data_IF_440945830426
#
_entry.id   IF_440945830426
#
_cell.length_a   1.000
_cell.length_b   1.000
_cell.length_c   1.000
_cell.angle_alpha   90.00
_cell.angle_beta   90.00
_cell.angle_gamma   90.00
#
_symmetry.space_group_name_H-M   'P 1'
#
loop_
_entity.id
_entity.type
_entity.pdbx_description
1 polymer ?
#
# COMPACT_ATOMS: atom_id res chain seq x y z
N UNK A 1 -11.32 -2.10 0.11
CA UNK A 1 -10.95 -3.29 1.47
C UNK A 1 -9.47 -3.76 0.34
N UNK A 2 -8.43 -3.66 1.08
CA UNK A 2 -7.16 -4.45 1.03
C UNK A 2 -6.87 -5.13 1.85
N UNK A 3 -6.07 -6.16 1.47
CA UNK A 3 -5.20 -7.42 2.04
C UNK A 3 -3.75 -6.97 1.59
N UNK A 4 -2.44 -6.88 2.38
CA UNK A 4 -1.88 -7.09 2.45
C UNK A 4 -0.80 -7.76 2.95
N UNK A 5 -0.14 -9.01 1.93
CA UNK A 5 0.16 -10.18 2.51
C UNK A 5 2.11 -10.24 2.36
N UNK A 6 3.07 -10.75 3.32
CA UNK A 6 4.19 -10.20 2.96
C UNK A 6 4.55 -12.54 3.73
N UNK A 7 5.20 -12.94 2.36
CA UNK A 7 5.44 -14.05 2.82
C UNK A 7 4.28 -15.12 2.82
N UNK A 8 2.88 -14.87 2.18
CA UNK A 8 1.50 -15.43 2.95
C UNK A 8 1.00 -15.50 3.79
N UNK A 9 1.42 -14.12 4.43
CA UNK A 9 0.76 -13.79 5.70
C UNK A 9 0.32 -12.88 5.92
N UNK A 10 -1.17 -12.53 6.20
CA UNK A 10 -1.61 -11.12 5.90
C UNK A 10 -0.97 -10.22 6.77
N UNK A 11 -0.49 -9.28 6.54
CA UNK A 11 0.48 -8.18 6.98
C UNK A 11 -0.75 -6.86 7.72
N UNK A 12 -1.65 -6.62 6.36
CA UNK A 12 -2.37 -5.85 7.07
C UNK A 12 -3.86 -5.64 5.88
N UNK A 13 -4.64 -5.21 6.76
CA UNK A 13 -6.34 -5.85 6.34
C UNK A 13 -7.16 -4.46 6.39
N UNK A 14 -7.20 -3.60 5.85
CA UNK A 14 -8.34 -2.26 5.90
C UNK A 14 -8.78 -1.75 4.74
N UNK A 15 -9.58 -0.84 4.48
CA UNK A 15 -9.98 0.16 3.71
C UNK A 15 -8.83 0.76 2.96
N UNK A 16 -8.67 1.13 1.81
CA UNK A 16 -7.82 2.05 0.93
C UNK A 16 -7.57 3.35 1.78
N UNK A 17 -8.46 4.25 1.52
CA UNK A 17 -8.41 5.52 2.01
C UNK A 17 -7.62 5.36 3.86
N UNK A 18 -7.83 4.66 4.61
CA UNK A 18 -7.68 4.72 5.85
C UNK A 18 -5.81 4.03 6.07
N UNK A 19 -5.43 2.89 5.28
CA UNK A 19 -4.03 2.85 4.37
C UNK A 19 -3.04 4.14 4.01
N UNK A 20 -3.64 4.85 3.38
CA UNK A 20 -3.57 5.64 2.80
C UNK A 20 -3.03 7.21 3.47
N UNK A 21 -3.81 6.95 4.95
CA UNK A 21 -3.50 8.52 5.70
C UNK A 21 -1.98 7.53 6.43
N UNK A 22 -1.83 6.92 6.95
CA UNK A 22 -0.70 6.30 7.76
C UNK A 22 0.20 5.90 6.40
N UNK A 23 1.62 6.92 6.61
CA UNK A 23 2.67 6.78 5.50
C UNK A 23 3.45 6.15 6.21
N UNK A 24 3.31 4.85 7.20
CA UNK A 24 4.41 3.97 7.45
C UNK A 24 3.64 2.81 7.28
N UNK A 25 2.44 2.19 7.10
CA UNK A 25 1.70 1.68 6.06
C UNK A 25 2.44 0.88 4.69
N UNK A 26 3.18 -0.57 5.02
CA UNK A 26 3.07 -0.66 3.26
C UNK A 26 2.59 -1.03 2.18
N UNK A 27 1.19 -0.64 2.28
CA UNK A 27 0.49 -0.51 1.29
C UNK A 27 0.15 1.28 0.56
N UNK A 28 0.58 1.89 1.57
CA UNK A 28 1.23 3.81 1.46
C UNK A 28 2.09 3.60 1.09
N UNK A 29 3.65 2.95 0.92
CA UNK A 29 4.57 2.74 0.26
C UNK A 29 4.54 2.34 -1.17
N UNK A 30 3.86 1.07 -1.01
CA UNK A 30 3.56 0.54 -2.47
C UNK A 30 3.14 1.39 -3.29
N UNK A 31 1.79 1.78 -2.93
CA UNK A 31 1.41 3.18 -3.63
C UNK A 31 2.16 4.05 -4.37
N UNK A 32 3.15 5.09 -3.49
CA UNK A 32 3.81 5.54 -3.40
C UNK A 32 5.17 5.73 -4.57
N UNK A 33 5.42 4.37 -4.35
CA UNK A 33 6.91 3.92 -5.61
C UNK A 33 6.08 3.50 -7.07
N UNK A 34 5.13 3.04 -6.78
CA UNK A 34 4.53 3.01 -8.45
C UNK A 34 3.81 4.48 -9.09
N UNK A 35 3.38 5.15 -8.07
CA UNK A 35 2.78 6.36 -8.65
C UNK A 35 3.68 7.14 -9.76
N UNK A 36 4.88 7.24 -8.57
CA UNK A 36 5.83 8.11 -9.28
C UNK A 36 6.99 7.15 -10.52
N UNK A 37 6.81 6.58 -10.53
CA UNK A 37 7.02 5.33 -11.38
C UNK A 37 5.98 5.61 -13.15
N UNK A 38 4.62 5.31 -12.20
CA UNK A 38 3.66 5.62 -13.59
C UNK A 38 3.73 6.98 -14.05
N UNK A 39 4.07 8.34 -13.36
CA UNK A 39 4.38 9.41 -13.82
C UNK A 39 5.84 9.73 -14.73
N UNK A 40 6.12 9.09 -14.52
CA UNK A 40 8.02 8.95 -15.21
C UNK A 40 7.56 8.23 -16.53
N UNK A 41 6.62 7.76 -17.15
CA UNK A 41 6.28 7.06 -18.30
C UNK A 41 5.26 7.67 -18.97
#
# INVERSE_FOLDING_TARGET
MVLLLDNGVAVEHDRPDKLLEDKSSLFSKLVAEYTMRSVLT
#
